data_IF_770543736628
#
_entry.id   IF_770543736628
#
_cell.length_a   1.000
_cell.length_b   1.000
_cell.length_c   1.000
_cell.angle_alpha   90.00
_cell.angle_beta   90.00
_cell.angle_gamma   90.00
#
_symmetry.space_group_name_H-M   'P 1'
#
loop_
_entity.id
_entity.type
_entity.pdbx_description
1 polymer ?
#
# COMPACT_ATOMS: atom_id res chain seq x y z
N UNK A 1 -4.22 29.32 -33.46
CA UNK A 1 -4.98 28.88 -32.24
C UNK A 1 -4.16 28.15 -31.41
N UNK A 2 -3.91 29.20 -30.29
CA UNK A 2 -2.95 28.28 -29.12
C UNK A 2 -3.74 27.18 -28.34
N UNK A 3 -3.45 26.30 -27.73
CA UNK A 3 -3.68 25.51 -27.41
C UNK A 3 -3.07 25.72 -25.69
N UNK A 4 -4.11 26.30 -25.34
CA UNK A 4 -2.88 26.63 -23.55
C UNK A 4 -3.48 25.30 -22.58
N UNK A 5 -2.57 24.35 -22.70
CA UNK A 5 -2.54 23.04 -21.79
C UNK A 5 -2.47 23.93 -20.36
N UNK A 6 -3.51 23.61 -19.41
CA UNK A 6 -3.79 23.74 -18.29
C UNK A 6 -2.41 22.87 -17.69
N UNK A 7 -1.75 23.09 -17.16
CA UNK A 7 -0.26 21.70 -16.93
C UNK A 7 -0.36 22.25 -15.14
N UNK A 8 -1.18 21.43 -15.17
CA UNK A 8 -1.68 21.83 -13.41
C UNK A 8 -0.14 20.93 -12.99
N UNK A 9 0.75 21.75 -12.26
CA UNK A 9 2.11 21.36 -11.87
C UNK A 9 1.55 21.24 -10.31
N UNK A 10 1.60 19.70 -10.01
CA UNK A 10 1.17 19.62 -8.61
C UNK A 10 2.37 20.36 -7.75
N UNK A 11 1.75 20.71 -6.39
CA UNK A 11 2.70 21.35 -5.65
C UNK A 11 3.54 20.61 -4.92
N UNK A 12 4.56 20.66 -4.10
CA UNK A 12 5.70 20.12 -4.55
C UNK A 12 5.71 19.41 -2.61
N UNK A 13 4.66 19.98 -2.07
CA UNK A 13 3.78 18.91 -1.04
C UNK A 13 2.33 18.22 -1.42
N UNK A 14 1.91 18.21 -2.57
CA UNK A 14 0.89 17.50 -3.02
C UNK A 14 1.75 16.05 -3.22
N UNK A 15 2.90 15.73 -3.61
CA UNK A 15 3.50 14.57 -3.74
C UNK A 15 3.61 13.83 -2.71
N UNK A 16 3.29 12.60 -2.38
CA UNK A 16 4.17 11.87 -1.89
C UNK A 16 5.58 11.36 -1.94
N UNK A 17 6.15 11.78 -1.15
CA UNK A 17 7.69 12.08 -1.42
C UNK A 17 8.21 10.02 -1.16
N UNK A 18 9.03 9.34 -2.09
CA UNK A 18 9.33 8.47 -1.99
C UNK A 18 10.10 8.31 -0.19
N UNK A 19 9.49 7.19 0.57
CA UNK A 19 10.14 7.11 1.74
C UNK A 19 8.75 8.09 2.68
N UNK A 20 7.95 8.39 2.73
CA UNK A 20 6.74 8.83 3.08
C UNK A 20 5.70 7.53 4.10
N UNK A 21 6.24 8.21 5.26
CA UNK A 21 4.99 6.63 5.98
C UNK A 21 3.32 7.61 5.60
N UNK A 22 2.85 6.26 5.38
CA UNK A 22 1.46 6.80 4.99
C UNK A 22 0.38 5.72 5.29
N UNK A 23 -1.00 5.29 5.29
CA UNK A 23 -1.62 4.57 5.92
C UNK A 23 -2.64 4.31 4.23
N UNK A 24 -3.04 2.90 3.97
CA UNK A 24 -3.35 2.20 3.12
C UNK A 24 -4.75 1.13 3.86
N UNK A 25 -6.06 1.61 2.81
CA UNK A 25 -7.11 0.21 3.14
C UNK A 25 -7.21 -0.73 2.20
N UNK A 26 -6.91 -2.15 2.45
CA UNK A 26 -6.97 -3.39 1.69
C UNK A 26 -8.59 -2.94 1.43
N UNK A 27 -8.34 -2.89 -0.17
CA UNK A 27 -9.77 -3.23 -1.00
C UNK A 27 -10.01 -4.65 -1.33
N UNK A 28 -8.43 -5.52 -1.94
CA UNK A 28 -8.84 -6.71 -2.22
C UNK A 28 -7.84 -7.25 -1.93
N UNK A 29 -7.77 -8.55 -1.39
CA UNK A 29 -6.83 -9.11 -0.80
C UNK A 29 -6.98 -10.52 -2.14
N UNK A 30 -5.97 -10.80 -2.76
CA UNK A 30 -5.82 -12.40 -3.31
C UNK A 30 -4.67 -13.06 -3.58
N UNK A 31 -4.45 -14.64 -3.12
CA UNK A 31 -3.53 -15.58 -2.93
C UNK A 31 -3.37 -15.73 -4.28
N UNK A 32 -2.29 -15.73 -4.50
CA UNK A 32 -1.41 -15.69 -6.49
C UNK A 32 -1.14 -17.49 -6.05
N UNK A 33 -1.30 -18.07 -5.70
CA UNK A 33 -1.19 -19.54 -5.56
C UNK A 33 0.66 -19.83 -5.78
N UNK A 34 1.38 -18.32 -5.62
CA UNK A 34 2.58 -18.57 -5.53
C UNK A 34 3.58 -18.58 -3.77
N UNK A 35 4.80 -19.53 -3.95
CA UNK A 35 5.48 -18.75 -2.86
C UNK A 35 6.65 -18.77 -2.98
N UNK A 36 6.90 -17.55 -2.20
CA UNK A 36 8.61 -17.26 -1.93
C UNK A 36 9.92 -18.16 -1.52
N UNK A 37 11.18 -18.12 -1.60
CA UNK A 37 11.81 -18.54 -1.53
C UNK A 37 12.46 -19.34 0.24
N UNK A 38 11.11 -18.84 0.98
CA UNK A 38 11.35 -19.36 2.38
C UNK A 38 9.64 -19.82 2.70
N UNK A 39 9.06 -19.97 1.59
CA UNK A 39 8.02 -21.30 1.55
C UNK A 39 6.63 -20.26 2.25
N UNK A 40 6.61 -18.83 1.76
CA UNK A 40 5.17 -18.09 2.43
C UNK A 40 4.36 -17.73 1.03
N UNK A 41 3.33 -17.83 1.27
CA UNK A 41 2.11 -17.53 0.27
C UNK A 41 2.21 -16.28 -0.02
N UNK A 42 2.34 -15.61 -1.35
CA UNK A 42 2.19 -14.60 -2.08
C UNK A 42 1.20 -13.94 -2.40
N UNK A 43 0.38 -12.62 -2.06
CA UNK A 43 -0.85 -11.91 -2.23
C UNK A 43 -0.70 -10.66 -2.54
N UNK A 44 -1.82 -10.39 -3.74
CA UNK A 44 -1.48 -9.50 -4.93
C UNK A 44 -2.64 -8.67 -3.93
N UNK A 45 -2.17 -7.66 -3.15
CA UNK A 45 -3.25 -6.28 -2.46
C UNK A 45 -3.86 -5.67 -3.54
N UNK A 46 -4.93 -5.29 -3.58
CA UNK A 46 -5.54 -3.72 -3.90
C UNK A 46 -6.17 -2.93 -2.66
N UNK A 47 -5.28 -1.66 -3.13
CA UNK A 47 -5.59 -0.80 -1.60
C UNK A 47 -5.47 0.68 -2.28
N UNK A 48 -6.15 1.18 -1.20
CA UNK A 48 -6.86 2.79 -1.31
C UNK A 48 -5.56 3.19 -0.62
N UNK A 49 -5.03 4.13 -1.07
CA UNK A 49 -3.69 5.01 -0.29
C UNK A 49 -4.05 6.34 0.29
N UNK A 50 -4.11 6.72 1.15
CA UNK A 50 -4.26 8.14 1.16
C UNK A 50 -3.68 9.02 0.93
N UNK A 51 -4.00 9.84 0.54
CA UNK A 51 -3.04 11.12 -0.22
C UNK A 51 -3.68 12.34 0.16
N UNK A 52 -3.07 13.84 0.76
CA UNK A 52 -3.31 14.80 0.75
C UNK A 52 -4.42 15.38 0.17
N UNK A 53 -4.98 15.16 -1.15
CA UNK A 53 -5.61 15.62 -1.81
C UNK A 53 -6.98 14.47 -2.25
N UNK A 54 -6.69 13.32 -2.04
CA UNK A 54 -8.15 12.30 -1.70
C UNK A 54 -6.99 10.95 -1.36
N UNK A 55 -7.58 9.75 -2.36
CA UNK A 55 -7.16 8.28 -2.36
C UNK A 55 -6.96 7.79 -3.85
N UNK A 56 -5.61 7.43 -3.56
CA UNK A 56 -4.91 6.84 -4.88
C UNK A 56 -5.36 5.24 -4.92
N UNK A 57 -6.06 4.40 -5.82
CA UNK A 57 -6.15 2.88 -5.71
C UNK A 57 -4.43 2.17 -6.49
N UNK A 58 -3.93 1.63 -6.09
CA UNK A 58 -2.64 1.24 -6.30
C UNK A 58 -2.82 -0.50 -5.69
N UNK A 59 -1.54 -1.17 -6.35
CA UNK A 59 -1.22 -2.78 -6.25
C UNK A 59 -0.58 -2.77 -5.01
N UNK A 60 -0.06 -3.55 -4.41
CA UNK A 60 1.33 -3.98 -3.93
C UNK A 60 0.90 -5.82 -3.87
N UNK A 61 2.87 -6.65 -3.97
CA UNK A 61 2.57 -7.95 -3.51
C UNK A 61 3.05 -8.02 -1.77
N UNK A 62 2.93 -8.71 -1.21
CA UNK A 62 3.82 -8.99 0.03
C UNK A 62 3.55 -10.61 0.39
N UNK A 63 4.60 -11.08 1.12
CA UNK A 63 4.55 -12.59 1.45
C UNK A 63 4.01 -12.73 2.69
N UNK A 64 3.07 -13.59 3.00
CA UNK A 64 2.43 -13.91 4.16
C UNK A 64 2.43 -15.23 4.95
N UNK A 65 2.91 -15.30 5.98
CA UNK A 65 2.69 -16.95 6.25
C UNK A 65 1.43 -17.18 7.10
N UNK A 66 1.16 -18.52 6.97
CA UNK A 66 -0.53 -18.85 6.60
C UNK A 66 -1.18 -18.51 7.86
N UNK A 67 -0.65 -18.07 9.07
CA UNK A 67 -0.99 -17.50 10.04
C UNK A 67 -1.74 -15.61 9.82
N UNK A 68 -0.78 -15.39 8.89
CA UNK A 68 -1.02 -13.45 8.82
C UNK A 68 -2.02 -13.60 7.74
N UNK A 69 -2.49 -14.11 7.26
CA UNK A 69 -3.65 -13.74 6.29
C UNK A 69 -4.68 -12.64 6.41
N UNK A 70 -4.70 -12.80 7.92
CA UNK A 70 -5.85 -12.06 8.46
C UNK A 70 -5.47 -10.37 8.89
N UNK A 71 -4.29 -10.13 8.35
CA UNK A 71 -3.28 -9.16 8.64
C UNK A 71 -3.93 -8.00 7.33
N UNK A 72 -4.13 -8.90 6.10
CA UNK A 72 -4.50 -8.70 4.52
C UNK A 72 -6.01 -8.29 4.45
N UNK A 73 -7.19 -8.90 5.73
CA UNK A 73 -8.25 -9.30 5.14
C UNK A 73 -8.90 -7.61 5.03
N UNK A 74 -9.48 -7.51 3.51
CA UNK A 74 -10.66 -6.68 3.39
C UNK A 74 -11.19 -5.20 4.06
N UNK A 75 -10.88 -4.03 4.42
CA UNK A 75 -10.71 -3.53 5.16
C UNK A 75 -9.59 -3.46 6.09
N UNK A 76 -8.88 -3.97 5.89
CA UNK A 76 -7.36 -3.72 7.03
C UNK A 76 -7.20 -2.51 6.75
N UNK A 77 -6.49 -1.61 7.62
CA UNK A 77 -5.82 0.03 7.65
C UNK A 77 -4.17 -0.78 7.69
N UNK A 78 -3.86 -0.33 6.91
CA UNK A 78 -2.30 -1.04 6.71
C UNK A 78 -1.25 0.30 6.81
N UNK A 79 -0.45 0.03 7.17
CA UNK A 79 0.85 1.29 7.04
C UNK A 79 1.58 0.71 5.97
N UNK A 80 2.04 1.78 5.12
CA UNK A 80 3.03 1.51 3.80
C UNK A 80 3.64 2.99 3.45
N UNK A 81 4.40 2.65 2.78
CA UNK A 81 5.56 3.66 2.12
C UNK A 81 5.37 3.70 0.88
N UNK A 82 5.35 4.82 0.13
CA UNK A 82 5.93 5.19 -1.47
C UNK A 82 6.96 5.10 -1.51
N UNK A 83 7.34 4.28 -2.72
CA UNK A 83 8.80 4.08 -3.19
C UNK A 83 9.11 4.72 -4.23
N UNK A 84 8.47 5.02 -4.97
CA UNK A 84 8.17 5.98 -6.15
C UNK A 84 7.30 6.65 -6.79
N UNK A 85 7.16 7.66 -6.87
CA UNK A 85 6.37 8.61 -7.32
C UNK A 85 6.10 8.66 -8.38
N UNK A 86 7.10 8.57 -9.30
CA UNK A 86 6.41 8.59 -10.98
C UNK A 86 6.47 6.54 -11.08
N UNK A 87 5.19 6.32 -10.86
CA UNK A 87 4.86 4.82 -11.32
C UNK A 87 3.77 4.37 -9.99
N UNK A 88 4.14 5.19 -8.51
CA UNK A 88 2.83 4.70 -7.49
C UNK A 88 3.29 3.28 -7.03
N UNK A 89 4.88 3.21 -6.81
CA UNK A 89 4.95 1.47 -6.18
C UNK A 89 4.64 1.90 -4.56
N UNK A 90 4.22 1.13 -3.72
CA UNK A 90 4.43 1.09 -2.49
C UNK A 90 4.45 -0.35 -1.83
N UNK A 91 5.44 0.02 -0.91
CA UNK A 91 5.86 -1.25 -0.20
C UNK A 91 4.81 -1.31 1.20
N UNK A 92 4.00 -2.31 1.65
CA UNK A 92 3.61 -2.66 3.04
C UNK A 92 4.63 -2.88 4.15
N UNK A 93 4.69 -2.55 5.11
CA UNK A 93 4.98 -2.62 6.24
C UNK A 93 4.65 -3.64 7.17
N UNK A 94 4.53 -5.23 6.41
CA UNK A 94 4.50 -5.71 7.31
C UNK A 94 4.80 -6.46 9.29
N UNK A 95 5.90 -5.67 8.98
CA UNK A 95 6.28 -5.87 10.28
C UNK A 95 5.79 -4.96 11.43
N UNK A 96 5.53 -3.58 11.09
CA UNK A 96 4.52 -2.34 11.77
C UNK A 96 3.42 -3.02 11.60
N UNK A 97 2.69 -3.68 10.78
CA UNK A 97 1.12 -4.55 10.78
C UNK A 97 0.70 -4.88 12.02
N UNK A 98 2.28 -5.84 12.15
CA UNK A 98 2.42 -7.17 13.00
C UNK A 98 2.10 -6.78 14.34
N UNK A 99 3.16 -5.62 14.65
CA UNK A 99 3.46 -4.59 16.06
C UNK A 99 2.26 -4.36 16.59
N UNK A 100 1.22 -3.12 15.62
CA UNK A 100 -0.05 -2.80 15.91
C UNK A 100 -0.93 -3.60 16.79
N UNK A 101 -0.97 -4.59 15.50
CA UNK A 101 -2.20 -6.23 15.80
C UNK A 101 -2.23 -6.19 17.00
N UNK A 102 -0.85 -6.34 17.70
CA UNK A 102 -0.56 -7.25 18.84
C UNK A 102 -0.91 -6.54 19.81
N UNK A 103 -0.82 -4.99 19.51
CA UNK A 103 -0.78 -4.20 20.76
C UNK A 103 -2.85 -3.69 21.18
N UNK A 104 -3.06 -4.56 20.14
CA UNK A 104 -4.54 -3.85 20.12
C UNK A 104 -5.54 -5.22 20.73
N UNK A 105 -4.31 -5.95 21.04
CA UNK A 105 -4.37 -7.63 21.77
C UNK A 105 -4.51 -8.10 23.03
N UNK A 106 -3.78 -7.03 23.50
CA UNK A 106 -3.34 -6.75 24.82
C UNK A 106 -3.93 -5.67 25.79
#
# INVERSE_FOLDING_TARGET
MDHGGIAFEPSPDEVLRRGDPTRAVVVHARSSGLRDDQGRELFTLVLNVREDDGSVQLTAVVALDETETDLVAEGADLPVAVLADRGRVVAVDLTRARQERESESG
#
